data_IF_591221161531
#
_entry.id   IF_591221161531
#
_cell.length_a   1.000
_cell.length_b   1.000
_cell.length_c   1.000
_cell.angle_alpha   90.00
_cell.angle_beta   90.00
_cell.angle_gamma   90.00
#
_symmetry.space_group_name_H-M   'P 1'
#
loop_
_entity.id
_entity.type
_entity.pdbx_description
1 polymer ?
#
# COMPACT_ATOMS: atom_id res chain seq x y z
N UNK A 1 -24.64 -27.55 0.23
CA UNK A 1 -23.91 -26.27 1.71
C UNK A 1 -22.78 -25.95 1.41
N UNK A 2 -22.16 -24.61 1.47
CA UNK A 2 -20.89 -23.99 0.75
C UNK A 2 -20.10 -24.97 2.12
N UNK A 3 -18.76 -25.09 1.24
CA UNK A 3 -17.77 -25.89 2.17
C UNK A 3 -16.62 -24.75 2.48
N UNK A 4 -16.70 -23.77 3.75
CA UNK A 4 -16.12 -22.72 4.30
C UNK A 4 -14.82 -23.77 4.55
N UNK A 5 -13.68 -22.38 4.29
CA UNK A 5 -12.18 -22.99 5.28
C UNK A 5 -12.50 -23.00 6.80
N UNK A 6 -11.83 -23.59 7.41
CA UNK A 6 -11.38 -23.69 8.84
C UNK A 6 -11.06 -22.54 9.17
N UNK A 7 -11.59 -22.12 10.48
CA UNK A 7 -10.97 -21.36 11.56
C UNK A 7 -10.38 -21.34 12.60
N UNK A 8 -9.78 -20.81 12.86
CA UNK A 8 -9.14 -21.30 14.29
C UNK A 8 -9.09 -19.48 15.14
N UNK A 9 -9.92 -19.53 15.89
CA UNK A 9 -9.67 -18.75 16.90
C UNK A 9 -8.12 -18.32 17.71
N UNK A 10 -7.55 -19.27 17.83
CA UNK A 10 -5.99 -19.69 18.41
C UNK A 10 -4.87 -19.10 17.30
N UNK A 11 -5.61 -18.72 16.09
CA UNK A 11 -4.72 -17.86 15.12
C UNK A 11 -3.31 -16.93 15.92
N UNK A 12 -2.08 -17.32 16.50
CA UNK A 12 -1.15 -16.10 16.30
C UNK A 12 -0.53 -15.51 15.64
N UNK A 13 -0.67 -15.76 14.22
CA UNK A 13 0.27 -15.49 13.39
C UNK A 13 -0.41 -15.21 12.03
N UNK A 14 -0.35 -14.10 11.60
CA UNK A 14 -1.17 -13.82 10.24
C UNK A 14 0.33 -14.19 8.88
N UNK A 15 -0.56 -15.03 8.48
CA UNK A 15 0.19 -15.20 7.15
C UNK A 15 0.06 -14.21 6.49
N UNK A 16 1.77 -13.54 6.07
CA UNK A 16 1.88 -12.05 5.24
C UNK A 16 1.69 -12.62 4.17
N UNK A 17 0.90 -12.55 3.21
CA UNK A 17 0.02 -12.34 1.80
C UNK A 17 1.47 -11.74 0.73
N UNK A 18 1.87 -12.07 -0.06
CA UNK A 18 2.99 -10.95 -0.78
C UNK A 18 1.77 -9.98 -1.50
N UNK A 19 2.13 -9.13 -1.20
CA UNK A 19 1.37 -7.83 -1.46
C UNK A 19 1.20 -8.04 -3.34
N UNK A 20 2.33 -8.30 -4.08
CA UNK A 20 2.43 -7.97 -5.30
C UNK A 20 1.29 -9.55 -5.76
N UNK A 21 1.10 -10.50 -5.47
CA UNK A 21 0.11 -11.45 -5.64
C UNK A 21 -0.82 -11.44 -5.90
N UNK A 22 -1.43 -10.32 -4.44
CA UNK A 22 -2.63 -9.41 -4.72
C UNK A 22 -3.02 -8.46 -5.48
N UNK A 23 -1.89 -7.80 -6.62
CA UNK A 23 -2.31 -6.84 -7.01
C UNK A 23 -2.76 -7.71 -8.70
N UNK A 24 -4.08 -8.00 -8.78
CA UNK A 24 -4.67 -8.61 -9.56
C UNK A 24 -4.66 -7.65 -11.09
N UNK A 25 -5.06 -8.23 -12.30
CA UNK A 25 -5.11 -7.55 -13.13
C UNK A 25 -6.73 -7.10 -13.20
N UNK A 26 -6.93 -5.65 -13.47
CA UNK A 26 -8.60 -5.24 -13.69
C UNK A 26 -8.76 -4.99 -12.18
N UNK A 27 -8.14 -4.78 -11.28
CA UNK A 27 -8.44 -4.32 -10.41
C UNK A 27 -7.82 -2.43 -10.06
N UNK A 28 -8.53 -1.78 -9.01
CA UNK A 28 -8.23 -0.89 -8.87
C UNK A 28 -6.96 -0.08 -8.58
N UNK A 29 -6.48 -1.26 -7.62
CA UNK A 29 -5.20 -1.42 -6.87
C UNK A 29 -4.40 -1.57 -7.90
N UNK A 30 -4.29 -2.92 -8.82
CA UNK A 30 -3.26 -3.11 -9.80
C UNK A 30 -3.42 -1.91 -10.89
N UNK A 31 -4.49 -0.96 -10.83
CA UNK A 31 -3.90 0.29 -11.99
C UNK A 31 -3.47 0.86 -10.78
N UNK A 32 -3.63 1.18 -9.69
CA UNK A 32 -2.75 2.66 -8.60
C UNK A 32 -1.56 2.25 -9.11
N UNK A 33 -1.31 1.39 -8.62
CA UNK A 33 0.34 0.04 -8.94
C UNK A 33 0.85 0.52 -9.85
N UNK A 34 0.47 0.36 -11.26
CA UNK A 34 0.93 0.61 -12.35
C UNK A 34 1.36 1.91 -12.72
N UNK A 35 0.25 2.72 -12.54
CA UNK A 35 0.50 4.11 -12.61
C UNK A 35 1.57 4.45 -11.85
N UNK A 36 1.51 4.44 -10.80
CA UNK A 36 2.77 4.99 -9.50
C UNK A 36 4.14 4.90 -10.10
N UNK A 37 4.31 3.33 -10.26
CA UNK A 37 5.43 2.42 -10.50
C UNK A 37 5.80 2.79 -11.77
N UNK A 38 5.39 3.20 -13.21
CA UNK A 38 5.99 3.39 -14.24
C UNK A 38 5.38 4.28 -15.32
N UNK A 39 4.49 5.43 -14.64
CA UNK A 39 3.88 6.54 -15.32
C UNK A 39 3.75 7.60 -14.66
N UNK A 40 4.49 8.12 -13.40
CA UNK A 40 5.19 9.27 -12.89
C UNK A 40 6.63 9.06 -12.29
N UNK A 41 6.62 10.11 -12.53
CA UNK A 41 7.92 10.70 -12.13
C UNK A 41 7.63 11.49 -11.09
N UNK A 42 8.25 10.44 -9.83
CA UNK A 42 8.71 10.97 -8.49
C UNK A 42 9.81 11.70 -8.21
N UNK A 43 10.66 11.68 -8.91
CA UNK A 43 12.21 12.46 -8.28
C UNK A 43 11.99 13.90 -7.69
N UNK A 44 10.41 14.73 -8.41
CA UNK A 44 10.41 15.44 -7.50
C UNK A 44 10.03 15.61 -6.17
N UNK A 45 10.26 14.76 -5.20
CA UNK A 45 9.90 14.58 -3.94
C UNK A 45 11.25 14.76 -3.22
N UNK A 46 12.25 14.16 -4.24
CA UNK A 46 13.72 14.04 -3.54
C UNK A 46 14.21 14.78 -3.11
N UNK A 47 14.78 15.96 -3.78
CA UNK A 47 15.06 17.15 -2.81
C UNK A 47 14.57 17.81 -1.61
N UNK A 48 13.43 17.28 -1.20
CA UNK A 48 12.78 17.41 0.56
C UNK A 48 13.96 16.66 1.27
N UNK A 49 14.30 15.26 0.82
CA UNK A 49 14.80 14.26 1.85
C UNK A 49 16.07 15.00 2.20
N UNK A 50 16.83 14.97 3.21
CA UNK A 50 18.08 14.75 4.07
C UNK A 50 18.59 13.89 4.82
N UNK A 51 18.17 12.59 4.35
CA UNK A 51 18.80 11.29 5.28
C UNK A 51 19.51 10.30 4.69
N UNK A 52 20.99 10.72 3.73
CA UNK A 52 21.43 10.40 3.51
C UNK A 52 22.40 9.84 3.90
N UNK A 53 22.81 9.92 5.40
CA UNK A 53 23.92 9.96 6.20
C UNK A 53 23.74 9.43 7.55
N UNK A 54 22.70 10.13 8.17
CA UNK A 54 22.00 10.01 9.04
C UNK A 54 20.49 10.20 9.65
N UNK A 55 20.17 9.51 10.82
CA UNK A 55 18.37 9.78 10.58
C UNK A 55 17.75 8.56 10.16
N UNK A 56 16.42 8.68 10.62
CA UNK A 56 15.38 7.28 10.20
C UNK A 56 15.30 7.29 8.33
N UNK A 57 15.47 5.94 8.11
CA UNK A 57 14.97 6.06 7.02
C UNK A 57 13.79 6.32 6.47
N UNK A 58 14.02 7.01 5.44
CA UNK A 58 12.03 7.76 4.36
C UNK A 58 11.17 6.81 3.64
N UNK A 59 9.99 6.77 4.17
CA UNK A 59 9.05 5.96 3.43
C UNK A 59 9.28 6.86 1.94
N UNK A 60 9.49 5.95 0.77
CA UNK A 60 8.92 6.11 -0.41
C UNK A 60 7.84 6.70 -0.96
N UNK A 61 7.85 8.08 -1.89
CA UNK A 61 6.79 8.39 -2.07
C UNK A 61 6.00 7.66 -2.63
N UNK A 62 6.29 6.85 -3.37
CA UNK A 62 5.75 6.10 -4.29
C UNK A 62 4.79 4.87 -3.44
N UNK A 63 4.86 4.34 -2.28
CA UNK A 63 4.36 3.54 -1.65
C UNK A 63 2.97 4.45 -0.94
N UNK A 64 3.71 5.54 -0.08
CA UNK A 64 2.97 6.32 0.30
C UNK A 64 1.32 7.24 -0.31
N UNK A 65 1.29 6.79 -1.77
CA UNK A 65 0.72 7.68 -2.75
C UNK A 65 0.16 6.37 -2.96
N UNK A 66 0.19 5.35 -3.31
CA UNK A 66 -0.70 4.20 -3.34
C UNK A 66 -1.47 3.63 -1.78
N UNK A 67 -1.47 3.77 -0.85
CA UNK A 67 -1.94 4.22 0.57
C UNK A 67 -2.69 4.92 0.33
N UNK A 68 -2.87 6.71 0.14
CA UNK A 68 -3.30 7.71 0.24
C UNK A 68 -4.97 7.49 -1.47
N UNK A 69 -4.19 6.95 -2.16
CA UNK A 69 -5.48 6.79 -3.57
C UNK A 69 -6.04 5.71 -3.15
N UNK A 70 -5.73 4.65 -2.52
CA UNK A 70 -6.36 3.50 -1.90
C UNK A 70 -7.51 3.97 -0.79
N UNK A 71 -6.89 4.66 0.01
CA UNK A 71 -7.71 4.94 1.19
C UNK A 71 -8.95 6.13 0.38
N UNK A 72 -8.68 6.96 -0.08
CA UNK A 72 -10.04 7.83 -1.01
C UNK A 72 -10.39 7.24 -1.75
N UNK A 73 -9.99 6.06 -2.57
CA UNK A 73 -11.03 5.07 -3.49
C UNK A 73 -12.29 4.21 -2.77
N UNK A 74 -11.81 4.56 -1.21
CA UNK A 74 -12.58 3.69 0.12
C UNK A 74 -13.21 4.74 0.35
N UNK A 75 -13.20 5.69 -0.04
CA UNK A 75 -13.68 6.98 1.32
C UNK A 75 -13.20 7.72 2.38
N UNK A 76 -12.17 7.35 2.85
CA UNK A 76 -11.59 7.61 4.03
C UNK A 76 -10.67 8.27 3.76
N UNK A 77 -10.89 9.53 4.02
CA UNK A 77 -10.24 10.71 4.01
C UNK A 77 -9.29 11.46 4.99
N UNK A 78 -9.44 10.91 6.22
CA UNK A 78 -9.18 11.10 7.46
C UNK A 78 -8.29 9.90 7.98
N UNK A 79 -7.04 10.37 8.86
CA UNK A 79 -6.71 9.30 9.64
C UNK A 79 -6.87 9.01 10.77
N UNK A 80 -7.96 9.96 11.23
CA UNK A 80 -8.38 9.92 12.28
C UNK A 80 -10.54 9.25 12.47
N UNK A 81 -10.75 8.96 13.41
CA UNK A 81 -12.25 8.73 13.56
C UNK A 81 -12.18 10.35 13.81
N UNK A 82 -14.00 10.61 13.35
CA UNK A 82 -14.34 11.61 13.20
C UNK A 82 -16.02 11.78 13.78
#
# INVERSE_FOLDING_TARGET
MPRFKAYNYDQNAMVVINYQDQLQPGTFEHAVHYLIEHKLDLSVFHPKYRNDATGRLAYDPAILLKIILFAYSKGITSSREM
#
